data_IF_198132754756
#
_entry.id   IF_198132754756
#
_cell.length_a   1.000
_cell.length_b   1.000
_cell.length_c   1.000
_cell.angle_alpha   90.00
_cell.angle_beta   90.00
_cell.angle_gamma   90.00
#
_symmetry.space_group_name_H-M   'P 1'
#
loop_
_entity.id
_entity.type
_entity.pdbx_description
1 polymer ?
#
# COMPACT_ATOMS: atom_id res chain seq x y z
N UNK A 1 -43.32 5.27 41.05
CA UNK A 1 -41.93 4.85 41.22
C UNK A 1 -41.26 3.93 40.20
N UNK A 2 -41.92 3.58 39.11
CA UNK A 2 -41.01 2.97 37.67
C UNK A 2 -40.40 4.59 37.18
N UNK A 3 -40.94 4.99 36.68
CA UNK A 3 -40.45 6.55 36.06
C UNK A 3 -39.29 6.70 36.40
N UNK A 4 -39.07 6.53 37.34
CA UNK A 4 -37.07 7.13 37.96
C UNK A 4 -36.35 5.98 37.29
N UNK A 5 -36.26 4.85 37.40
CA UNK A 5 -35.83 3.52 37.08
C UNK A 5 -35.28 3.30 35.88
N UNK A 6 -36.46 3.68 35.18
CA UNK A 6 -36.13 3.60 33.44
C UNK A 6 -35.03 5.14 32.80
N UNK A 7 -35.50 6.42 33.70
CA UNK A 7 -34.19 7.36 33.40
C UNK A 7 -32.82 6.65 33.94
N UNK A 8 -32.69 6.02 35.05
CA UNK A 8 -31.32 5.80 35.66
C UNK A 8 -30.94 4.89 34.77
N UNK A 9 -31.65 3.38 34.04
CA UNK A 9 -30.96 2.65 33.35
C UNK A 9 -30.68 3.76 31.38
N UNK A 10 -31.47 4.45 31.02
CA UNK A 10 -31.44 4.90 29.75
C UNK A 10 -29.88 6.16 29.96
N UNK A 11 -29.38 6.79 31.11
CA UNK A 11 -28.86 7.65 31.36
C UNK A 11 -27.38 6.43 30.93
N UNK A 12 -27.56 5.48 32.29
CA UNK A 12 -26.34 4.44 32.27
C UNK A 12 -26.04 3.71 31.03
N UNK A 13 -27.02 3.27 30.08
CA UNK A 13 -26.48 3.30 28.72
C UNK A 13 -26.01 3.82 27.62
N UNK A 14 -26.64 5.35 28.02
CA UNK A 14 -25.96 6.26 26.85
C UNK A 14 -24.35 6.48 27.41
N UNK A 15 -23.87 6.55 28.38
CA UNK A 15 -22.62 6.69 28.95
C UNK A 15 -22.01 5.77 28.52
N UNK A 16 -21.98 4.36 28.93
CA UNK A 16 -21.44 3.54 28.09
C UNK A 16 -21.70 3.31 26.75
N UNK A 17 -22.54 3.14 25.89
CA UNK A 17 -22.40 3.84 24.49
C UNK A 17 -21.64 4.35 24.03
N UNK A 18 -21.35 5.55 24.85
CA UNK A 18 -20.18 6.94 24.44
C UNK A 18 -18.66 6.27 24.45
N UNK A 19 -18.38 5.89 25.96
CA UNK A 19 -16.59 5.31 25.82
C UNK A 19 -16.91 4.51 24.85
N UNK A 20 -17.80 3.43 24.57
CA UNK A 20 -16.95 2.34 23.68
C UNK A 20 -17.05 3.12 22.39
N UNK A 21 -17.82 3.93 21.68
CA UNK A 21 -17.40 4.23 20.70
C UNK A 21 -16.62 5.45 20.18
N UNK A 22 -15.94 6.06 21.68
CA UNK A 22 -14.87 6.70 21.70
C UNK A 22 -13.66 6.21 21.99
N UNK A 23 -13.53 4.97 22.47
CA UNK A 23 -12.12 4.17 22.29
C UNK A 23 -11.90 3.15 21.20
N UNK A 24 -12.86 3.13 20.47
CA UNK A 24 -13.33 2.30 19.39
C UNK A 24 -12.56 3.71 17.95
N UNK A 25 -13.02 4.64 18.24
CA UNK A 25 -12.53 6.39 17.03
C UNK A 25 -10.91 6.54 17.63
N UNK A 26 -10.50 5.97 18.63
CA UNK A 26 -9.32 6.86 19.09
C UNK A 26 -8.50 6.16 18.56
N UNK A 27 -8.80 4.18 18.42
CA UNK A 27 -7.57 3.29 18.24
C UNK A 27 -7.51 3.31 16.40
N UNK A 28 -8.70 3.87 15.85
CA UNK A 28 -8.74 3.98 14.29
C UNK A 28 -8.19 4.86 13.70
N UNK A 29 -8.49 6.60 14.92
CA UNK A 29 -7.98 7.50 14.46
C UNK A 29 -6.33 7.59 14.50
N UNK A 30 -5.93 7.17 16.20
CA UNK A 30 -4.43 6.61 16.56
C UNK A 30 -3.55 5.85 15.26
N UNK A 31 -4.68 4.91 14.79
CA UNK A 31 -4.18 3.66 13.82
C UNK A 31 -4.17 4.47 12.28
N UNK A 32 -5.25 5.31 11.98
CA UNK A 32 -4.64 5.72 10.53
C UNK A 32 -3.14 7.55 10.58
N UNK A 33 -3.34 8.14 11.76
CA UNK A 33 -1.97 8.72 11.93
C UNK A 33 -0.93 7.94 11.98
N UNK A 34 -0.80 6.88 13.02
CA UNK A 34 0.18 5.92 12.73
C UNK A 34 0.63 4.94 11.42
N UNK A 35 -0.31 4.76 10.80
CA UNK A 35 -0.27 4.64 9.50
C UNK A 35 -0.23 5.30 8.49
N UNK A 36 -0.31 6.77 8.30
CA UNK A 36 0.06 8.10 7.20
C UNK A 36 1.56 8.28 8.18
N UNK A 37 1.59 8.40 9.33
CA UNK A 37 2.58 8.75 9.78
C UNK A 37 4.25 7.28 9.11
N UNK A 38 3.45 5.83 9.15
CA UNK A 38 4.65 5.03 8.59
C UNK A 38 4.84 4.98 6.82
N UNK A 39 4.09 5.38 6.27
CA UNK A 39 3.40 5.61 5.25
C UNK A 39 4.31 7.11 4.50
N UNK A 40 4.20 8.16 5.31
CA UNK A 40 4.90 9.03 5.47
C UNK A 40 6.78 9.22 5.83
N UNK A 41 6.49 8.25 7.16
CA UNK A 41 8.45 7.57 7.13
C UNK A 41 8.86 6.78 6.32
N UNK A 42 7.71 5.77 5.82
CA UNK A 42 8.95 4.90 5.02
C UNK A 42 8.48 5.83 3.32
N UNK A 43 8.30 6.57 2.97
CA UNK A 43 8.54 7.74 1.88
C UNK A 43 9.80 8.59 2.25
N UNK A 44 9.84 8.91 3.12
CA UNK A 44 11.07 9.64 3.67
C UNK A 44 12.13 8.93 4.82
N UNK A 45 12.11 7.71 4.91
CA UNK A 45 13.35 7.02 4.74
C UNK A 45 13.34 6.28 3.86
N UNK A 46 12.73 6.03 3.01
CA UNK A 46 13.58 6.24 1.17
C UNK A 46 14.11 6.93 0.66
N UNK A 47 14.10 8.32 1.44
CA UNK A 47 14.91 9.00 0.64
C UNK A 47 16.27 9.26 1.62
N UNK A 48 16.74 8.64 2.85
CA UNK A 48 17.94 9.00 3.40
C UNK A 48 18.39 7.45 3.96
N UNK A 49 18.17 6.23 3.50
CA UNK A 49 18.33 5.07 4.03
C UNK A 49 17.77 4.27 2.77
N UNK A 50 17.10 4.17 2.13
CA UNK A 50 16.24 3.82 1.05
C UNK A 50 16.93 3.27 -0.18
N UNK A 51 16.75 2.22 -1.02
CA UNK A 51 17.34 2.09 -2.34
C UNK A 51 16.93 2.77 -3.50
N UNK A 52 17.94 3.52 -3.88
CA UNK A 52 17.70 4.26 -5.12
C UNK A 52 16.72 3.42 -6.23
N UNK A 53 15.73 4.20 -6.82
CA UNK A 53 15.36 3.24 -8.29
C UNK A 53 16.85 2.85 -9.25
N UNK A 54 17.60 4.06 -9.22
CA UNK A 54 18.98 3.85 -10.39
C UNK A 54 19.39 2.65 -9.64
N UNK A 55 19.56 2.39 -7.96
CA UNK A 55 20.41 1.85 -7.68
C UNK A 55 19.76 0.01 -7.63
N UNK A 56 18.89 0.03 -7.41
CA UNK A 56 18.02 -0.86 -7.65
C UNK A 56 18.24 -1.33 -9.16
N UNK A 57 18.11 -0.86 -10.43
CA UNK A 57 18.19 -1.37 -11.17
C UNK A 57 19.43 -1.39 -11.96
N UNK A 58 20.71 -1.26 -11.29
CA UNK A 58 22.13 -1.51 -11.07
C UNK A 58 22.23 -2.74 -10.22
N UNK A 59 21.92 -3.02 -9.45
CA UNK A 59 21.84 -4.31 -8.50
C UNK A 59 21.21 -5.43 -9.34
N UNK A 60 20.07 -5.18 -10.16
CA UNK A 60 19.39 -6.23 -10.65
C UNK A 60 19.73 -6.41 -12.08
N UNK A 61 20.86 -5.34 -12.68
CA UNK A 61 21.04 -5.31 -14.20
C UNK A 61 19.93 -5.25 -15.14
N UNK A 62 19.36 -4.10 -14.79
CA UNK A 62 18.21 -3.43 -15.69
C UNK A 62 18.53 -2.18 -16.29
N UNK A 63 18.05 -2.18 -17.71
CA UNK A 63 18.09 -1.02 -18.42
C UNK A 63 17.01 0.37 -18.42
N UNK A 64 15.84 -1.15 -18.47
CA UNK A 64 14.76 -0.20 -18.21
C UNK A 64 13.74 -1.07 -17.32
N UNK A 65 12.55 -0.29 -17.00
CA UNK A 65 11.88 -0.99 -15.80
C UNK A 65 10.94 -2.26 -16.62
N UNK A 66 11.53 -3.76 -16.67
CA UNK A 66 10.59 -4.58 -16.96
C UNK A 66 10.29 -5.33 -16.34
N UNK A 67 8.84 -5.84 -15.82
CA UNK A 67 8.66 -6.89 -14.82
C UNK A 67 9.33 -8.17 -14.74
N UNK A 68 9.43 -8.76 -16.43
CA UNK A 68 9.81 -10.04 -16.70
C UNK A 68 10.92 -9.79 -16.25
N UNK A 69 12.15 -9.48 -16.54
CA UNK A 69 13.60 -9.17 -16.50
C UNK A 69 14.01 -8.98 -15.45
N UNK A 70 13.41 -8.56 -14.41
CA UNK A 70 13.33 -8.03 -12.97
C UNK A 70 13.53 -9.27 -12.27
N UNK A 71 12.32 -9.91 -12.55
CA UNK A 71 11.81 -11.13 -11.95
C UNK A 71 12.81 -11.99 -12.53
N UNK A 72 13.29 -12.54 -13.39
CA UNK A 72 14.27 -13.39 -14.07
C UNK A 72 15.89 -13.03 -13.14
N UNK A 73 16.29 -11.44 -13.52
CA UNK A 73 17.66 -11.33 -12.67
C UNK A 73 17.61 -11.75 -11.35
N UNK A 74 16.76 -11.10 -10.47
CA UNK A 74 16.47 -11.83 -9.28
C UNK A 74 16.64 -12.85 -8.78
N UNK A 75 16.01 -13.92 -9.79
CA UNK A 75 16.25 -15.74 -9.21
C UNK A 75 17.50 -15.69 -9.47
N UNK A 76 17.98 -15.37 -10.62
CA UNK A 76 19.36 -15.42 -10.99
C UNK A 76 20.36 -15.40 -9.75
N UNK A 77 20.14 -13.71 -9.47
CA UNK A 77 21.35 -13.24 -9.04
C UNK A 77 21.30 -13.78 -7.15
N UNK A 78 19.96 -14.03 -6.81
CA UNK A 78 19.41 -14.37 -5.53
C UNK A 78 20.00 -16.14 -4.96
N UNK A 79 19.32 -16.49 -6.07
CA UNK A 79 20.52 -18.34 -6.21
C UNK A 79 22.11 -18.39 -5.94
N UNK A 80 22.79 -17.24 -6.94
CA UNK A 80 23.87 -16.95 -7.42
C UNK A 80 24.73 -16.76 -5.98
N UNK A 81 24.19 -16.00 -5.19
CA UNK A 81 24.72 -15.54 -3.92
C UNK A 81 24.26 -16.62 -2.50
N UNK A 82 23.55 -17.60 -2.86
CA UNK A 82 23.13 -18.19 -1.68
C UNK A 82 24.27 -18.36 -0.89
N UNK A 83 23.94 -17.77 0.55
CA UNK A 83 24.57 -17.82 1.68
C UNK A 83 25.10 -16.86 2.12
N UNK A 84 25.28 -16.00 1.03
CA UNK A 84 25.67 -14.49 1.31
C UNK A 84 25.02 -13.68 1.94
N UNK A 85 24.65 -13.44 3.08
CA UNK A 85 23.14 -13.14 3.76
C UNK A 85 23.08 -11.51 2.99
N UNK A 86 24.12 -10.74 3.06
CA UNK A 86 24.11 -9.42 2.68
C UNK A 86 24.11 -9.39 1.55
N UNK A 87 24.55 -9.81 0.53
CA UNK A 87 24.01 -9.26 -1.22
C UNK A 87 22.84 -9.97 -1.25
N UNK A 88 22.23 -11.18 -0.44
CA UNK A 88 20.93 -11.35 -0.76
C UNK A 88 20.14 -10.60 -0.22
N UNK A 89 20.08 -10.25 0.95
CA UNK A 89 19.21 -8.68 1.28
C UNK A 89 18.78 -7.54 0.11
N UNK A 90 20.26 -7.52 -0.19
CA UNK A 90 20.55 -6.61 -1.53
C UNK A 90 20.09 -6.37 -2.70
N UNK A 91 20.16 -7.60 -2.99
CA UNK A 91 19.05 -7.96 -4.11
C UNK A 91 17.26 -8.38 -3.61
N UNK A 92 17.19 -8.84 -2.75
CA UNK A 92 15.91 -8.55 -1.88
C UNK A 92 14.84 -7.41 -2.12
N UNK A 93 16.21 -6.62 -1.57
CA UNK A 93 15.88 -5.06 -1.40
C UNK A 93 15.52 -4.26 -2.72
N UNK A 94 16.80 -4.80 -3.72
CA UNK A 94 16.75 -4.14 -5.31
C UNK A 94 15.50 -4.85 -5.71
N UNK A 95 14.89 -5.69 -5.37
CA UNK A 95 13.58 -6.06 -6.19
C UNK A 95 12.49 -5.81 -5.21
N UNK A 96 12.29 -5.32 -4.25
CA UNK A 96 11.01 -4.84 -3.47
C UNK A 96 10.96 -2.74 -3.73
N UNK A 97 12.34 -2.76 -4.39
CA UNK A 97 11.92 -1.10 -4.47
C UNK A 97 11.57 -0.96 -5.82
N UNK A 98 12.21 -2.37 -6.95
CA UNK A 98 11.23 -1.99 -8.47
C UNK A 98 10.01 -2.22 -8.65
N UNK A 99 9.78 -3.23 -7.75
CA UNK A 99 7.93 -3.47 -7.67
C UNK A 99 7.37 -2.33 -7.11
N UNK A 100 7.90 -1.78 -5.99
CA UNK A 100 6.98 -0.49 -5.68
C UNK A 100 6.85 0.26 -6.63
N UNK A 101 7.72 1.07 -7.88
CA UNK A 101 8.19 1.66 -8.53
C UNK A 101 6.88 1.11 -10.10
N UNK A 102 7.19 0.20 -9.93
CA UNK A 102 6.14 -0.45 -11.11
C UNK A 102 4.41 -0.46 -10.46
N UNK A 103 4.33 -0.99 -9.53
CA UNK A 103 3.24 -0.67 -9.14
C UNK A 103 2.26 0.99 -8.56
N UNK A 104 3.49 1.94 -8.67
CA UNK A 104 3.43 3.07 -8.94
C UNK A 104 3.15 3.50 -10.06
N UNK A 105 3.43 3.62 -11.20
CA UNK A 105 2.95 3.68 -12.51
C UNK A 105 1.56 2.79 -12.99
N UNK A 106 1.60 1.65 -12.25
CA UNK A 106 0.04 1.26 -12.85
C UNK A 106 -0.75 1.89 -12.37
N UNK A 107 -0.84 2.30 -10.83
CA UNK A 107 -1.71 3.48 -10.38
C UNK A 107 -1.87 4.77 -11.17
N UNK A 108 -0.49 5.47 -11.65
CA UNK A 108 -0.54 6.26 -11.90
C UNK A 108 -1.28 6.73 -13.79
N UNK A 109 -0.98 5.33 -14.56
CA UNK A 109 -1.69 5.06 -15.90
C UNK A 109 -2.98 5.07 -15.45
N UNK A 110 -3.70 4.14 -14.13
CA UNK A 110 -5.29 4.13 -14.10
C UNK A 110 -6.44 5.46 -13.56
N UNK A 111 -5.00 6.13 -12.81
CA UNK A 111 -6.06 7.50 -12.28
C UNK A 111 -5.80 9.02 -13.50
N UNK A 112 -4.70 8.50 -14.38
CA UNK A 112 -4.80 9.46 -15.56
C UNK A 112 -5.93 9.36 -16.27
N UNK A 113 -6.29 7.65 -17.05
CA UNK A 113 -6.98 7.62 -17.86
C UNK A 113 -8.47 8.20 -16.95
N UNK A 114 -8.59 7.21 -15.91
CA UNK A 114 -10.42 8.28 -14.87
C UNK A 114 -10.43 9.49 -15.29
N UNK A 115 -9.22 10.13 -15.18
CA UNK A 115 -9.19 11.96 -15.76
C UNK A 115 -9.32 12.36 -16.74
N UNK A 116 -9.45 11.61 -17.77
CA UNK A 116 -9.43 11.55 -18.54
C UNK A 116 -10.88 11.30 -19.41
N UNK A 117 -11.39 10.40 -18.85
CA UNK A 117 -12.87 9.65 -18.89
C UNK A 117 -13.59 10.41 -18.04
N UNK A 118 -13.38 11.53 -17.55
CA UNK A 118 -14.43 12.37 -16.27
C UNK A 118 -14.48 13.75 -17.66
N UNK A 119 -13.05 14.21 -17.81
CA UNK A 119 -13.33 15.42 -18.81
C UNK A 119 -13.88 15.66 -20.02
N UNK A 120 -14.03 14.17 -20.64
CA UNK A 120 -14.28 13.85 -21.84
C UNK A 120 -16.14 13.77 -22.04
N UNK A 121 -16.60 13.26 -20.31
CA UNK A 121 -18.09 13.52 -20.50
C UNK A 121 -18.83 12.02 -21.09
N UNK A 122 -17.70 10.88 -21.13
CA UNK A 122 -18.49 9.29 -21.85
C UNK A 122 -18.21 8.64 -20.02
N UNK A 123 -19.59 8.22 -19.60
CA UNK A 123 -19.48 7.49 -18.76
C UNK A 123 -19.20 6.42 -19.57
N UNK A 124 -18.90 5.42 -19.53
CA UNK A 124 -18.62 3.90 -20.02
C UNK A 124 -18.47 2.79 -19.26
N UNK A 125 -19.50 2.69 -18.53
CA UNK A 125 -19.40 1.67 -18.16
C UNK A 125 -19.03 0.16 -18.67
N UNK A 126 -17.78 -0.33 -18.91
CA UNK A 126 -17.46 -1.48 -19.32
C UNK A 126 -16.73 -2.03 -17.79
N UNK A 127 -17.84 -2.85 -17.24
CA UNK A 127 -17.21 -3.96 -16.47
C UNK A 127 -16.30 -5.06 -17.25
N UNK A 128 -14.75 -4.87 -16.50
CA UNK A 128 -14.00 -6.17 -17.36
C UNK A 128 -14.42 -7.57 -16.49
N UNK A 129 -16.11 -8.17 -17.19
CA UNK A 129 -16.45 -9.29 -16.40
C UNK A 129 -16.46 -10.23 -17.71
N UNK A 130 -15.20 -10.03 -18.86
CA UNK A 130 -15.58 -11.00 -20.16
C UNK A 130 -13.65 -11.08 -20.50
N UNK A 131 -12.96 -11.56 -19.59
CA UNK A 131 -11.82 -11.69 -20.41
C UNK A 131 -10.81 -13.00 -19.55
N UNK A 132 -12.04 -13.92 -19.21
CA UNK A 132 -11.05 -15.45 -18.08
C UNK A 132 -12.74 -16.16 -18.64
N UNK A 133 -13.16 -15.80 -19.59
CA UNK A 133 -14.25 -17.48 -19.77
C UNK A 133 -13.93 -17.66 -21.37
N UNK A 134 -12.47 -18.55 -21.57
CA UNK A 134 -12.13 -19.48 -22.26
C UNK A 134 -10.42 -20.03 -22.01
#
# INVERSE_FOLDING_TARGET
>A
MVKSLSKLFYYGVKVFAKSLKKSVQEEIELSKQKANIRYADKALETGKDGMTLEEAQQILNLRKLDPIQAEENFKQLFEANKGLKYLQSKVYRAKEAIDIELAKNYVKINSSSKKTMKENGVYVFFTYALLNDK
#
